data_IF_626602372831
#
_entry.id   IF_626602372831
#
_cell.length_a   1.000
_cell.length_b   1.000
_cell.length_c   1.000
_cell.angle_alpha   90.00
_cell.angle_beta   90.00
_cell.angle_gamma   90.00
#
_symmetry.space_group_name_H-M   'P 1'
#
loop_
_entity.id
_entity.type
_entity.pdbx_description
1 polymer ?
#
# COMPACT_ATOMS: atom_id res chain seq x y z
N UNK A 1 -25.55 -29.20 -21.51
CA UNK A 1 -24.13 -29.35 -20.40
C UNK A 1 -24.76 -29.18 -18.98
N UNK A 2 -24.33 -30.47 -18.25
CA UNK A 2 -25.00 -30.38 -17.06
C UNK A 2 -23.53 -29.09 -16.43
N UNK A 3 -24.17 -28.25 -15.78
CA UNK A 3 -22.77 -27.02 -14.93
C UNK A 3 -23.54 -27.66 -13.59
N UNK A 4 -22.09 -28.24 -13.15
CA UNK A 4 -22.08 -28.07 -11.77
C UNK A 4 -21.94 -27.07 -10.79
N UNK A 5 -22.97 -26.92 -9.84
CA UNK A 5 -23.30 -25.74 -8.90
C UNK A 5 -21.67 -25.58 -8.15
N UNK A 6 -21.13 -26.82 -7.51
CA UNK A 6 -20.07 -26.93 -6.83
C UNK A 6 -18.82 -26.44 -7.71
N UNK A 7 -18.62 -26.82 -9.05
CA UNK A 7 -17.67 -26.27 -9.59
C UNK A 7 -17.51 -25.04 -10.35
N UNK A 8 -18.80 -24.51 -10.35
CA UNK A 8 -18.92 -23.19 -10.65
C UNK A 8 -18.09 -21.83 -9.24
N UNK A 9 -19.17 -22.42 -8.30
CA UNK A 9 -18.40 -21.67 -7.56
C UNK A 9 -16.96 -21.75 -6.51
N UNK A 10 -16.55 -23.13 -6.87
CA UNK A 10 -15.25 -23.01 -6.82
C UNK A 10 -14.20 -22.71 -7.59
N UNK A 11 -14.33 -22.17 -8.79
CA UNK A 11 -13.83 -21.74 -10.04
C UNK A 11 -13.89 -20.30 -10.20
N UNK A 12 -14.95 -19.67 -9.62
CA UNK A 12 -15.20 -18.43 -9.83
C UNK A 12 -14.40 -18.13 -8.44
N UNK A 13 -14.37 -18.52 -6.97
CA UNK A 13 -13.74 -18.23 -6.22
C UNK A 13 -12.02 -18.46 -6.31
N UNK A 14 -11.79 -19.89 -7.22
CA UNK A 14 -10.12 -19.33 -7.52
C UNK A 14 -10.03 -18.31 -8.43
N UNK A 15 -10.30 -17.72 -9.60
CA UNK A 15 -10.40 -17.02 -10.28
C UNK A 15 -10.55 -15.84 -9.41
N UNK A 16 -11.05 -15.15 -8.92
CA UNK A 16 -11.24 -14.04 -7.92
C UNK A 16 -10.59 -13.83 -7.16
N UNK A 17 -10.26 -14.76 -6.31
CA UNK A 17 -8.67 -15.08 -5.21
C UNK A 17 -7.44 -14.55 -6.08
N UNK A 18 -7.35 -15.19 -7.35
CA UNK A 18 -5.91 -15.03 -8.41
C UNK A 18 -5.87 -13.30 -8.70
N UNK A 19 -7.14 -12.89 -9.13
CA UNK A 19 -7.33 -11.39 -9.66
C UNK A 19 -7.08 -10.75 -8.51
N UNK A 20 -8.07 -10.75 -7.54
CA UNK A 20 -7.51 -10.30 -6.24
C UNK A 20 -5.81 -10.18 -5.88
N UNK A 21 -4.92 -11.43 -5.69
CA UNK A 21 -4.00 -11.43 -5.43
C UNK A 21 -3.02 -10.71 -6.72
N UNK A 22 -3.50 -10.75 -8.06
CA UNK A 22 -2.87 -10.22 -8.76
C UNK A 22 -3.07 -8.30 -8.55
N UNK A 23 -4.58 -8.17 -8.76
CA UNK A 23 -4.32 -6.38 -7.96
C UNK A 23 -3.34 -6.24 -6.81
N UNK A 24 -3.36 -6.69 -5.62
CA UNK A 24 -2.40 -6.18 -4.41
C UNK A 24 -1.12 -6.02 -5.32
N UNK A 25 -0.54 -7.22 -5.44
CA UNK A 25 0.89 -6.85 -6.45
C UNK A 25 0.91 -5.87 -7.45
N UNK A 26 -0.40 -6.01 -8.35
CA UNK A 26 0.20 -4.10 -9.15
C UNK A 26 -0.23 -3.00 -7.99
N UNK A 27 -0.78 -2.82 -7.15
CA UNK A 27 -1.38 -1.91 -6.41
C UNK A 27 -0.11 -1.75 -5.22
N UNK A 28 1.12 -2.45 -5.48
CA UNK A 28 1.87 -1.98 -4.05
C UNK A 28 1.59 -2.21 -2.33
N UNK A 29 0.29 -3.19 -2.75
CA UNK A 29 0.17 -3.03 -1.12
C UNK A 29 -0.31 -4.26 -0.71
N UNK A 30 0.25 -5.01 0.34
CA UNK A 30 -0.28 -5.96 0.71
C UNK A 30 -1.86 -5.80 1.60
N UNK A 31 -2.76 -6.25 0.65
CA UNK A 31 -4.04 -6.45 1.36
C UNK A 31 -4.08 -7.71 2.15
N UNK A 32 -4.25 -8.31 3.49
CA UNK A 32 -4.66 -9.18 4.43
C UNK A 32 -5.16 -10.60 3.33
N UNK A 33 -4.41 -11.67 2.91
CA UNK A 33 -4.86 -12.41 2.05
C UNK A 33 -6.45 -13.35 2.78
N UNK A 34 -6.35 -13.28 3.97
CA UNK A 34 -8.20 -13.18 4.63
C UNK A 34 -8.84 -12.24 4.27
N UNK A 35 -9.20 -10.88 4.27
CA UNK A 35 -9.31 -10.26 3.64
C UNK A 35 -10.00 -10.26 2.16
N UNK A 36 -8.62 -10.92 1.13
CA UNK A 36 -9.05 -11.06 -0.21
C UNK A 36 -9.48 -12.15 -0.43
N UNK A 37 -9.88 -13.71 0.26
CA UNK A 37 -10.62 -14.62 0.30
C UNK A 37 -12.01 -14.72 0.76
N UNK A 38 -12.29 -13.71 1.57
CA UNK A 38 -13.58 -13.18 1.74
C UNK A 38 -14.20 -12.89 0.64
N UNK A 39 -13.48 -11.79 0.01
CA UNK A 39 -13.97 -11.05 -1.07
C UNK A 39 -14.03 -12.07 -2.21
N UNK A 40 -13.23 -13.39 -2.64
CA UNK A 40 -13.09 -14.34 -3.46
C UNK A 40 -14.31 -15.06 -3.13
N UNK A 41 -14.98 -15.81 -2.01
CA UNK A 41 -16.01 -16.44 -1.72
C UNK A 41 -17.16 -15.60 -1.94
N UNK A 42 -17.60 -14.37 -1.65
CA UNK A 42 -18.64 -13.42 -2.07
C UNK A 42 -18.79 -13.94 -3.85
N UNK A 43 -17.60 -13.52 -4.61
CA UNK A 43 -17.76 -13.70 -5.93
C UNK A 43 -18.47 -15.09 -6.55
N UNK A 44 -17.11 -15.86 -5.87
CA UNK A 44 -17.78 -17.25 -6.07
C UNK A 44 -19.27 -17.84 -5.75
N UNK A 45 -19.61 -17.47 -4.35
CA UNK A 45 -21.43 -17.22 -4.03
C UNK A 45 -22.25 -17.02 -4.89
N UNK A 46 -21.51 -15.74 -5.26
CA UNK A 46 -22.64 -14.83 -6.54
C UNK A 46 -22.72 -15.24 -8.04
N UNK A 47 -21.58 -16.07 -8.64
CA UNK A 47 -21.39 -16.83 -9.68
C UNK A 47 -22.51 -17.85 -9.58
N UNK A 48 -22.37 -18.69 -8.24
CA UNK A 48 -23.18 -19.90 -8.21
C UNK A 48 -24.76 -19.54 -7.93
N UNK A 49 -25.20 -18.61 -7.56
CA UNK A 49 -26.29 -18.05 -7.52
C UNK A 49 -27.32 -17.49 -8.96
N UNK A 50 -26.06 -16.72 -9.99
CA UNK A 50 -26.54 -16.58 -11.03
C UNK A 50 -26.86 -17.67 -12.10
N UNK A 51 -26.61 -18.57 -11.36
CA UNK A 51 -27.37 -19.93 -12.40
C UNK A 51 -28.45 -20.86 -11.41
N UNK A 52 -29.15 -20.71 -10.29
CA UNK A 52 -30.29 -21.12 -10.01
C UNK A 52 -31.81 -20.26 -11.05
N UNK A 53 -32.58 -21.32 -10.85
CA UNK A 53 -33.47 -20.70 -11.62
C UNK A 53 -34.56 -19.59 -10.96
N UNK A 54 -34.82 -18.48 -11.90
CA UNK A 54 -34.88 -17.01 -11.27
C UNK A 54 -34.28 -16.35 -10.74
N UNK A 55 -32.67 -16.49 -10.49
CA UNK A 55 -31.67 -15.78 -10.36
C UNK A 55 -30.98 -14.89 -11.45
N UNK A 56 -31.75 -15.42 -12.98
CA UNK A 56 -30.71 -15.04 -14.20
C UNK A 56 -30.71 -12.89 -14.18
N UNK A 57 -31.45 -12.67 -13.72
CA UNK A 57 -31.45 -11.12 -13.52
C UNK A 57 -30.24 -10.42 -12.78
N UNK A 58 -29.46 -11.11 -11.39
CA UNK A 58 -28.18 -11.10 -10.66
C UNK A 58 -27.07 -10.94 -11.88
N UNK A 59 -27.36 -11.70 -13.31
CA UNK A 59 -26.67 -11.68 -14.38
C UNK A 59 -26.00 -9.95 -15.38
N UNK A 60 -27.07 -9.31 -14.75
CA UNK A 60 -27.05 -7.87 -15.53
C UNK A 60 -25.83 -7.20 -15.29
N UNK A 61 -25.37 -6.10 -15.94
CA UNK A 61 -24.33 -5.45 -16.12
C UNK A 61 -24.30 -4.37 -14.35
N UNK A 62 -25.39 -4.11 -13.96
CA UNK A 62 -25.67 -3.74 -12.56
C UNK A 62 -25.40 -4.20 -11.77
N UNK A 63 -26.03 -5.70 -11.59
CA UNK A 63 -25.12 -6.37 -10.14
C UNK A 63 -24.20 -6.88 -10.76
N UNK A 64 -23.07 -7.40 -11.65
CA UNK A 64 -21.99 -7.34 -11.72
C UNK A 64 -21.39 -6.44 -11.15
N UNK A 65 -21.23 -4.98 -11.67
CA UNK A 65 -20.84 -4.34 -10.98
C UNK A 65 -20.94 -3.69 -9.82
N UNK A 66 -21.83 -3.84 -8.78
CA UNK A 66 -22.31 -3.99 -7.74
C UNK A 66 -21.05 -5.34 -6.75
N UNK A 67 -21.29 -6.44 -6.98
CA UNK A 67 -20.56 -7.64 -6.75
C UNK A 67 -19.35 -7.51 -7.15
N UNK A 68 -18.40 -6.72 -7.84
CA UNK A 68 -17.18 -5.95 -8.22
C UNK A 68 -16.65 -5.08 -7.08
N UNK A 69 -17.91 -3.75 -6.77
CA UNK A 69 -17.84 -3.25 -5.74
C UNK A 69 -17.82 -3.89 -4.02
N UNK A 70 -18.38 -4.98 -4.07
CA UNK A 70 -18.55 -5.79 -2.76
C UNK A 70 -17.29 -6.50 -2.25
N UNK A 71 -16.94 -7.20 -3.47
CA UNK A 71 -15.92 -7.93 -3.11
C UNK A 71 -14.17 -6.86 -3.14
N UNK A 72 -14.23 -5.87 -3.51
CA UNK A 72 -13.34 -4.88 -3.55
C UNK A 72 -13.28 -3.98 -2.38
N UNK A 73 -14.78 -3.57 -1.50
CA UNK A 73 -14.84 -3.50 -0.51
C UNK A 73 -14.47 -4.42 0.50
N UNK A 74 -14.71 -5.42 0.23
CA UNK A 74 -14.11 -6.42 1.69
C UNK A 74 -12.73 -6.42 1.54
N UNK A 75 -12.35 -6.54 0.65
CA UNK A 75 -10.82 -7.03 0.19
C UNK A 75 -10.26 -5.23 0.45
N UNK A 76 -10.57 -4.21 0.18
CA UNK A 76 -9.59 -3.59 0.36
C UNK A 76 -10.57 -2.33 1.60
N UNK A 77 -11.41 -2.22 1.86
CA UNK A 77 -11.83 -1.34 2.62
C UNK A 77 -12.55 -0.47 1.67
N UNK A 78 -13.58 1.02 2.53
CA UNK A 78 -13.80 2.21 1.76
C UNK A 78 -13.45 3.75 1.71
N UNK A 79 -12.12 3.45 1.17
CA UNK A 79 -11.08 4.48 0.95
C UNK A 79 -10.93 5.30 -0.08
N UNK A 80 -10.84 6.07 -0.53
CA UNK A 80 -9.99 7.09 -1.86
C UNK A 80 -9.64 6.11 -2.30
N UNK A 81 -8.05 4.81 -1.72
CA UNK A 81 -7.40 4.77 -2.52
C UNK A 81 -7.90 3.45 -2.54
N UNK A 82 -9.35 3.05 -2.50
CA UNK A 82 -10.14 1.56 -2.62
C UNK A 82 -10.57 1.66 -4.28
N UNK A 83 -11.01 2.84 -4.15
CA UNK A 83 -11.66 3.24 -6.33
C UNK A 83 -10.29 2.85 -7.22
N UNK A 84 -9.16 3.12 -6.59
CA UNK A 84 -8.17 2.81 -7.81
C UNK A 84 -7.47 1.20 -7.68
N UNK A 85 -7.67 0.83 -6.41
CA UNK A 85 -8.10 -0.58 -6.75
C UNK A 85 -8.74 -1.78 -6.88
N UNK A 86 -10.05 -0.92 -6.98
CA UNK A 86 -11.61 -1.59 -8.11
C UNK A 86 -11.45 -1.46 -9.68
N UNK A 87 -10.51 -0.17 -9.95
CA UNK A 87 -10.50 -0.39 -11.22
C UNK A 87 -9.27 -1.39 -11.98
N UNK A 88 -8.48 -1.25 -10.85
CA UNK A 88 -7.46 -2.23 -11.50
C UNK A 88 -7.98 -3.83 -11.59
N UNK A 89 -8.92 -4.34 -10.18
CA UNK A 89 -9.52 -5.56 -10.53
C UNK A 89 -10.50 -5.59 -11.59
N UNK A 90 -11.46 -4.87 -11.50
CA UNK A 90 -12.02 -4.37 -12.98
C UNK A 90 -11.81 -4.63 -14.59
N UNK A 91 -10.40 -4.19 -14.72
CA UNK A 91 -9.66 -4.58 -15.75
C UNK A 91 -9.24 -5.62 -16.21
N UNK A 92 -8.50 -6.05 -14.88
CA UNK A 92 -7.79 -7.80 -14.86
C UNK A 92 -9.03 -8.51 -15.13
N UNK A 93 -10.53 -8.21 -14.55
CA UNK A 93 -11.73 -8.75 -14.58
C UNK A 93 -12.26 -9.24 -16.31
N UNK A 94 -12.20 -7.67 -16.85
CA UNK A 94 -12.49 -7.38 -18.35
C UNK A 94 -11.48 -8.42 -19.13
N UNK A 95 -10.17 -8.10 -18.78
CA UNK A 95 -8.81 -8.58 -19.75
C UNK A 95 -9.17 -10.10 -19.62
N UNK A 96 -9.60 -10.98 -18.54
CA UNK A 96 -9.77 -11.97 -18.47
C UNK A 96 -10.87 -12.79 -19.20
N UNK A 97 -12.00 -11.63 -19.28
CA UNK A 97 -13.15 -12.43 -19.89
C UNK A 97 -13.19 -11.92 -21.59
N UNK A 98 -12.76 -11.21 -21.59
CA UNK A 98 -11.79 -10.71 -23.23
C UNK A 98 -11.00 -12.14 -23.72
N UNK A 99 -9.99 -12.09 -23.84
CA UNK A 99 -9.01 -13.56 -23.69
C UNK A 99 -10.26 -14.64 -23.87
N UNK A 100 -10.57 -15.14 -22.50
CA UNK A 100 -11.83 -15.94 -22.89
C UNK A 100 -12.88 -16.49 -23.84
N UNK A 101 -13.14 -15.28 -23.71
CA UNK A 101 -14.20 -15.28 -24.71
C UNK A 101 -13.29 -14.95 -26.61
N UNK A 102 -12.32 -14.57 -26.52
CA UNK A 102 -11.73 -15.02 -27.82
C UNK A 102 -11.19 -15.98 -28.23
N UNK A 103 -11.06 -17.02 -27.51
CA UNK A 103 -10.26 -18.67 -27.22
C UNK A 103 -11.48 -19.42 -27.90
N UNK A 104 -13.10 -18.91 -27.84
CA UNK A 104 -14.15 -19.60 -28.55
C UNK A 104 -14.64 -20.58 -27.82
N UNK A 105 -14.70 -20.93 -26.74
CA UNK A 105 -15.33 -21.83 -25.90
C UNK A 105 -14.94 -21.61 -24.20
N UNK A 106 -15.39 -20.52 -23.46
CA UNK A 106 -15.08 -20.62 -22.71
C UNK A 106 -15.42 -22.14 -21.73
N UNK A 107 -14.42 -23.17 -21.58
CA UNK A 107 -14.30 -23.78 -21.11
C UNK A 107 -13.38 -23.49 -19.94
N UNK A 108 -13.47 -24.47 -18.86
CA UNK A 108 -13.36 -23.99 -17.24
C UNK A 108 -11.26 -24.01 -17.78
N UNK A 109 -11.06 -24.71 -18.36
CA UNK A 109 -9.45 -25.00 -18.87
C UNK A 109 -9.06 -23.66 -19.86
N UNK A 110 -9.79 -23.00 -20.23
CA UNK A 110 -9.13 -21.79 -20.86
C UNK A 110 -9.55 -20.75 -19.89
N UNK A 111 -10.50 -20.33 -19.31
CA UNK A 111 -11.00 -19.55 -18.00
C UNK A 111 -9.40 -19.63 -17.16
N UNK A 112 -9.16 -20.73 -16.57
CA UNK A 112 -8.15 -21.10 -15.65
C UNK A 112 -6.88 -20.56 -16.04
N UNK A 113 -6.43 -20.96 -17.27
CA UNK A 113 -5.31 -20.58 -18.30
C UNK A 113 -4.67 -18.99 -18.71
N UNK A 114 -6.24 -18.44 -18.53
CA UNK A 114 -6.01 -17.40 -19.00
C UNK A 114 -5.74 -15.98 -17.46
N UNK A 115 -6.36 -16.79 -16.39
CA UNK A 115 -6.66 -16.13 -14.89
C UNK A 115 -5.07 -16.32 -15.07
N UNK A 116 -4.60 -17.31 -15.18
CA UNK A 116 -2.71 -17.95 -14.23
C UNK A 116 -1.95 -17.08 -15.34
N UNK A 117 -2.31 -16.72 -16.94
CA UNK A 117 -1.44 -16.14 -17.82
C UNK A 117 -1.52 -14.19 -17.60
N UNK A 118 -2.86 -13.71 -17.05
CA UNK A 118 -3.30 -12.70 -16.89
C UNK A 118 -1.81 -12.60 -15.27
N UNK A 119 -2.44 -13.24 -14.37
CA UNK A 119 -1.49 -13.00 -13.07
C UNK A 119 -0.26 -13.35 -13.37
N UNK A 120 0.30 -14.18 -13.82
CA UNK A 120 1.96 -14.48 -14.65
C UNK A 120 2.41 -13.33 -15.30
N UNK A 121 1.64 -12.72 -15.99
CA UNK A 121 2.00 -11.57 -17.04
C UNK A 121 2.34 -9.77 -15.72
N UNK A 122 1.02 -9.96 -14.73
CA UNK A 122 1.55 -9.07 -13.75
C UNK A 122 2.59 -9.26 -12.61
N UNK A 123 2.81 -10.58 -12.30
CA UNK A 123 4.09 -11.22 -11.47
C UNK A 123 5.38 -10.88 -12.58
N UNK A 124 5.52 -10.97 -13.74
CA UNK A 124 7.00 -11.07 -14.42
C UNK A 124 6.75 -10.04 -15.16
N UNK A 125 5.95 -9.46 -15.97
CA UNK A 125 5.62 -8.24 -16.85
C UNK A 125 5.43 -6.71 -16.49
N UNK A 126 5.09 -6.88 -15.32
CA UNK A 126 4.68 -5.53 -14.71
C UNK A 126 5.11 -5.41 -12.95
N UNK A 127 6.74 -4.98 -13.82
CA UNK A 127 7.45 -4.76 -12.61
C UNK A 127 7.62 -3.59 -12.26
N UNK A 128 7.02 -2.85 -13.12
CA UNK A 128 6.45 -1.18 -12.60
C UNK A 128 5.72 -1.39 -11.81
N UNK A 129 5.93 -0.68 -10.63
CA UNK A 129 4.73 -0.53 -9.64
C UNK A 129 3.95 0.08 -10.67
N UNK A 130 2.82 0.10 -10.96
CA UNK A 130 1.99 1.18 -12.18
C UNK A 130 1.65 1.88 -11.27
N UNK A 131 1.10 1.92 -9.94
CA UNK A 131 0.82 3.33 -9.06
C UNK A 131 1.25 2.46 -7.63
N UNK A 132 2.48 3.08 -7.03
CA UNK A 132 1.46 3.65 -5.52
C UNK A 132 3.15 3.00 -4.60
N UNK A 133 3.67 3.87 -3.65
CA UNK A 133 3.56 4.26 -2.66
C UNK A 133 3.90 3.06 -1.56
N UNK A 134 4.95 2.55 -1.27
CA UNK A 134 5.31 1.54 -0.53
C UNK A 134 5.42 1.41 1.01
N UNK A 135 4.47 1.22 1.49
CA UNK A 135 4.82 1.32 3.30
C UNK A 135 5.57 0.05 4.04
N UNK A 136 6.68 0.69 4.55
CA UNK A 136 7.26 -0.32 5.54
C UNK A 136 7.05 -0.65 6.96
N UNK A 137 7.30 -1.21 7.64
CA UNK A 137 7.19 -0.80 9.37
C UNK A 137 8.55 -0.11 9.41
N UNK A 138 8.79 0.76 10.74
CA UNK A 138 10.10 0.69 11.06
C UNK A 138 9.91 1.05 12.42
N UNK A 139 10.73 0.58 12.93
CA UNK A 139 11.40 0.53 14.75
C UNK A 139 12.33 1.28 14.91
N UNK A 140 12.24 2.32 15.71
CA UNK A 140 13.27 3.05 16.65
C UNK A 140 13.73 2.98 17.86
N UNK A 141 14.86 2.95 17.91
CA UNK A 141 15.21 2.79 19.51
C UNK A 141 16.19 4.15 19.93
N UNK A 142 15.63 4.85 21.37
CA UNK A 142 16.40 6.16 21.42
C UNK A 142 15.97 6.10 23.24
N UNK A 143 17.08 6.52 24.10
CA UNK A 143 17.42 6.11 24.90
C UNK A 143 16.62 4.90 25.86
N UNK A 144 16.49 3.89 25.22
CA UNK A 144 16.14 2.67 25.94
C UNK A 144 14.75 2.48 25.43
N UNK A 145 13.69 3.49 24.71
CA UNK A 145 12.46 3.42 24.18
C UNK A 145 12.82 2.78 22.85
N UNK A 146 11.84 1.76 22.40
CA UNK A 146 11.82 1.20 21.21
C UNK A 146 9.97 1.76 21.38
N UNK A 147 10.23 2.24 20.00
CA UNK A 147 8.97 2.87 19.01
C UNK A 147 8.62 2.09 17.52
N UNK A 148 8.03 1.33 17.54
CA UNK A 148 7.27 0.87 15.74
C UNK A 148 6.30 1.69 15.12
N UNK A 149 6.59 2.05 14.33
CA UNK A 149 5.80 3.14 13.04
C UNK A 149 5.72 2.32 11.93
N UNK A 150 4.91 3.19 10.58
CA UNK A 150 4.97 2.81 9.37
C UNK A 150 5.40 3.99 8.64
N UNK A 151 6.52 3.41 8.15
CA UNK A 151 6.70 4.28 7.29
C UNK A 151 6.43 4.58 5.09
N UNK A 152 6.96 5.54 4.66
CA UNK A 152 6.42 5.32 3.53
C UNK A 152 7.72 5.65 2.75
N UNK A 153 7.94 4.82 1.74
CA UNK A 153 9.05 4.98 0.60
C UNK A 153 8.56 6.08 -0.30
N UNK A 154 8.96 7.12 0.09
CA UNK A 154 8.83 8.12 -0.97
C UNK A 154 10.18 8.91 -1.94
N UNK A 155 10.38 7.56 -3.17
CA UNK A 155 10.72 8.10 -4.42
C UNK A 155 11.65 9.25 -4.67
N UNK A 156 10.55 9.64 -4.26
CA UNK A 156 10.78 11.34 -4.49
C UNK A 156 11.36 12.29 -3.34
N UNK A 157 11.84 11.54 -2.23
CA UNK A 157 12.36 12.25 -1.07
C UNK A 157 14.02 11.90 -1.09
N UNK A 158 14.49 12.95 -1.92
CA UNK A 158 16.24 12.87 -1.35
C UNK A 158 16.93 13.81 -0.35
N UNK A 159 16.24 13.64 0.72
CA UNK A 159 17.25 14.14 1.89
C UNK A 159 18.18 13.51 2.20
N UNK A 160 19.20 13.68 2.25
CA UNK A 160 20.52 13.13 2.48
C UNK A 160 21.04 13.64 3.71
N UNK A 161 21.42 13.09 4.52
CA UNK A 161 22.59 13.72 5.83
C UNK A 161 23.98 14.49 5.02
N UNK A 162 24.14 15.90 4.76
CA UNK A 162 24.96 16.70 4.60
C UNK A 162 26.44 16.54 4.86
N UNK A 163 26.59 15.56 5.70
CA UNK A 163 27.87 15.18 6.79
C UNK A 163 28.41 14.04 6.23
N UNK A 164 27.52 12.65 6.11
CA UNK A 164 27.60 11.33 5.89
C UNK A 164 27.42 10.46 4.66
N UNK A 165 26.39 11.75 3.37
CA UNK A 165 25.83 11.46 2.43
C UNK A 165 25.09 10.53 2.70
N UNK A 166 24.53 9.72 3.90
CA UNK A 166 23.48 8.99 4.23
C UNK A 166 22.02 9.04 4.23
N UNK A 167 21.42 8.71 3.73
CA UNK A 167 19.64 8.72 4.12
C UNK A 167 19.38 8.76 5.43
N UNK A 168 17.95 9.94 5.33
CA UNK A 168 17.77 10.55 6.61
C UNK A 168 16.32 9.90 6.61
N UNK A 169 15.74 9.10 7.63
CA UNK A 169 13.76 8.74 8.27
C UNK A 169 13.84 10.22 8.28
N UNK A 170 12.40 10.69 7.75
CA UNK A 170 11.53 11.78 7.74
C UNK A 170 10.72 11.57 8.98
N UNK A 171 10.26 12.10 10.08
CA UNK A 171 9.11 11.64 11.09
C UNK A 171 8.33 12.68 11.68
N UNK A 172 7.19 12.58 11.29
CA UNK A 172 6.07 13.93 11.79
C UNK A 172 6.21 14.43 13.24
N UNK A 173 5.40 15.13 13.59
CA UNK A 173 5.88 15.81 14.82
C UNK A 173 5.02 15.43 16.23
N UNK A 174 3.93 14.39 15.83
CA UNK A 174 4.09 13.43 16.48
C UNK A 174 4.72 12.23 17.35
N UNK A 175 5.39 11.91 16.27
CA UNK A 175 6.74 10.64 16.58
C UNK A 175 7.37 11.64 17.68
N UNK A 176 7.74 13.12 17.48
CA UNK A 176 8.82 13.60 18.32
C UNK A 176 8.20 13.96 19.66
N UNK A 177 6.63 13.81 19.80
CA UNK A 177 6.37 14.33 20.98
C UNK A 177 6.09 13.05 21.80
N UNK A 178 5.81 11.59 21.29
CA UNK A 178 6.26 9.99 21.90
C UNK A 178 7.47 10.64 22.57
N UNK A 179 8.53 10.68 21.78
CA UNK A 179 10.23 10.99 22.25
C UNK A 179 10.63 11.72 23.14
N UNK A 180 9.20 12.92 23.61
CA UNK A 180 9.79 13.99 24.62
C UNK A 180 10.55 14.80 23.94
N UNK A 181 10.45 15.60 22.29
CA UNK A 181 10.88 16.48 22.19
C UNK A 181 9.82 17.54 21.67
N UNK A 182 9.73 18.35 22.65
CA UNK A 182 8.76 19.43 22.65
C UNK A 182 8.24 19.98 21.08
N UNK A 183 7.07 20.66 20.31
CA UNK A 183 6.39 20.95 19.42
C UNK A 183 7.47 22.35 18.85
N UNK A 184 7.63 22.84 19.64
CA UNK A 184 8.48 24.64 19.64
C UNK A 184 9.61 23.93 19.27
N UNK A 185 10.98 23.12 19.36
CA UNK A 185 11.47 23.04 18.79
C UNK A 185 11.82 22.38 17.82
N UNK A 186 10.77 21.42 17.41
CA UNK A 186 10.32 21.49 16.20
C UNK A 186 10.18 22.48 14.96
N UNK A 187 9.04 23.12 15.64
CA UNK A 187 8.98 24.54 14.68
C UNK A 187 9.83 25.58 14.77
N UNK A 188 10.74 25.54 15.40
CA UNK A 188 11.87 26.24 15.51
C UNK A 188 13.07 25.87 16.07
N UNK A 189 13.89 24.98 14.72
CA UNK A 189 14.62 24.05 14.82
C UNK A 189 16.21 24.99 15.15
N UNK A 190 16.10 26.24 14.57
CA UNK A 190 17.15 27.08 14.19
C UNK A 190 17.71 27.49 16.34
N UNK A 191 16.24 28.47 16.63
CA UNK A 191 16.64 28.64 18.02
C UNK A 191 17.18 27.35 18.43
N UNK A 192 16.23 26.45 18.45
CA UNK A 192 16.43 25.22 19.37
C UNK A 192 17.98 24.89 19.84
N UNK A 193 18.33 24.87 18.17
CA UNK A 193 19.64 24.53 18.29
C UNK A 193 21.50 25.52 18.65
N UNK A 194 20.60 26.68 18.88
CA UNK A 194 21.13 27.74 19.32
C UNK A 194 21.29 27.74 20.61
N UNK A 195 20.09 27.68 21.75
CA UNK A 195 19.94 27.11 23.10
C UNK A 195 20.51 26.18 23.23
N UNK A 196 21.12 24.97 22.96
CA UNK A 196 21.63 24.29 22.83
C UNK A 196 20.46 22.99 23.64
N UNK A 197 19.28 23.00 23.84
CA UNK A 197 18.54 22.25 24.44
C UNK A 197 18.36 20.99 23.91
N UNK A 198 18.92 20.62 22.59
CA UNK A 198 19.02 19.23 22.20
C UNK A 198 20.55 18.66 21.89
N UNK A 199 21.33 18.10 22.74
CA UNK A 199 23.09 17.24 22.66
C UNK A 199 22.91 16.34 21.10
N UNK A 200 23.72 16.53 20.19
CA UNK A 200 23.95 15.96 18.97
C UNK A 200 22.96 16.01 17.85
N UNK A 201 21.91 17.10 18.16
CA UNK A 201 21.39 17.37 17.06
C UNK A 201 21.88 18.57 16.35
N UNK A 202 21.54 18.01 14.56
CA UNK A 202 22.00 18.91 13.36
C UNK A 202 20.92 19.40 12.36
N UNK A 203 21.33 20.42 11.90
CA UNK A 203 20.36 21.22 10.92
C UNK A 203 20.28 20.31 9.42
N UNK A 204 19.22 19.97 8.67
CA UNK A 204 19.18 19.11 7.59
C UNK A 204 18.49 20.55 6.72
N UNK A 205 19.18 21.29 5.72
CA UNK A 205 17.73 21.84 4.52
C UNK A 205 16.98 20.99 3.67
N UNK A 206 16.00 21.31 3.77
CA UNK A 206 15.08 20.83 3.28
C UNK A 206 14.04 21.41 2.65
N UNK A 207 13.61 21.48 1.34
CA UNK A 207 12.94 21.78 0.17
C UNK A 207 11.68 21.25 0.10
N UNK A 208 10.25 21.31 0.50
CA UNK A 208 8.76 20.84 0.38
C UNK A 208 8.02 21.93 -0.75
N UNK A 209 7.48 21.07 -2.07
CA UNK A 209 6.65 21.73 -2.71
C UNK A 209 5.98 23.04 -1.98
N UNK A 210 5.81 23.98 -2.99
CA UNK A 210 5.06 24.89 -2.42
C UNK A 210 5.05 25.59 -1.27
N UNK A 211 6.43 25.27 -0.60
CA UNK A 211 7.35 26.52 0.77
C UNK A 211 8.45 26.94 0.12
N UNK A 212 8.92 28.09 0.79
CA UNK A 212 10.31 28.65 0.42
C UNK A 212 11.01 27.58 1.82
N UNK A 213 11.83 26.77 0.97
CA UNK A 213 13.17 25.92 1.90
C UNK A 213 13.02 25.99 3.05
N UNK A 214 13.42 25.38 3.93
CA UNK A 214 13.65 25.63 5.46
C UNK A 214 14.70 24.38 6.13
N UNK A 215 14.71 24.29 7.63
CA UNK A 215 15.76 23.48 8.04
C UNK A 215 15.15 22.77 9.07
N UNK A 216 15.00 21.25 8.88
CA UNK A 216 14.69 20.65 9.73
C UNK A 216 15.74 19.68 10.94
N UNK A 217 15.45 20.25 12.35
CA UNK A 217 16.16 19.25 13.37
C UNK A 217 16.06 17.84 12.57
N UNK A 218 17.63 16.93 13.07
CA UNK A 218 18.43 15.89 12.80
C UNK A 218 18.58 15.49 13.94
N UNK A 219 18.41 14.31 14.36
CA UNK A 219 19.30 13.50 15.70
C UNK A 219 19.67 12.35 14.98
N UNK A 220 20.32 11.72 15.63
CA UNK A 220 21.56 10.26 15.55
C UNK A 220 20.86 9.57 16.61
N UNK A 221 19.89 8.06 16.12
CA UNK A 221 19.47 7.73 17.10
C UNK A 221 20.35 6.46 17.72
N UNK A 222 19.47 5.76 18.27
CA UNK A 222 20.84 4.39 18.90
C UNK A 222 20.90 3.59 17.91
N UNK A 223 19.51 3.16 17.06
CA UNK A 223 19.04 1.90 16.03
C UNK A 223 17.96 2.68 15.26
N UNK A 224 17.97 2.44 14.14
CA UNK A 224 16.75 2.63 13.14
C UNK A 224 16.72 0.97 12.09
N UNK A 225 15.63 0.34 12.41
CA UNK A 225 15.36 -0.75 11.37
C UNK A 225 14.13 -0.21 10.57
N UNK A 226 14.58 -0.58 9.54
CA UNK A 226 13.74 -0.58 8.12
C UNK A 226 12.89 -1.88 8.01
N UNK A 227 11.97 -2.50 7.99
CA UNK A 227 11.28 -3.52 7.64
C UNK A 227 12.71 -4.82 7.86
N UNK A 228 12.72 -4.65 8.96
CA UNK A 228 13.88 -5.70 9.73
C UNK A 228 15.64 -5.21 9.37
N UNK A 229 15.58 -4.35 8.63
CA UNK A 229 16.80 -4.35 8.22
C UNK A 229 17.85 -2.57 8.97
N UNK A 230 18.63 -2.62 9.45
CA UNK A 230 19.37 -1.38 10.12
C UNK A 230 19.65 -0.56 9.06
N UNK A 231 19.10 1.00 9.19
CA UNK A 231 19.61 1.47 8.49
C UNK A 231 20.30 2.72 8.86
N UNK A 232 20.90 3.75 8.21
CA UNK A 232 21.20 5.04 8.60
C UNK A 232 20.37 5.40 9.67
N UNK A 233 20.94 5.80 11.12
CA UNK A 233 20.85 6.17 12.33
C UNK A 233 20.06 7.53 12.51
N UNK A 234 20.13 8.03 11.22
CA UNK A 234 19.66 9.99 11.49
C UNK A 234 18.21 9.67 10.97
N UNK A 235 17.88 10.36 11.79
CA UNK A 235 15.83 10.80 12.18
C UNK A 235 16.13 12.14 11.84
N UNK A 236 14.97 12.98 11.14
CA UNK A 236 14.94 14.13 11.10
C UNK A 236 13.23 14.86 11.11
N UNK A 237 13.24 16.21 12.19
CA UNK A 237 11.65 15.69 12.39
C UNK A 237 10.85 16.70 11.31
N UNK A 238 9.85 16.66 10.61
CA UNK A 238 8.82 17.40 9.96
C UNK A 238 7.74 18.19 11.04
N UNK A 239 7.87 19.65 11.29
CA UNK A 239 7.31 20.14 11.52
C UNK A 239 5.54 20.40 11.57
N UNK A 240 5.37 19.48 10.08
CA UNK A 240 4.22 18.77 10.35
C UNK A 240 3.37 17.62 10.35
N UNK A 241 2.41 17.25 10.50
CA UNK A 241 2.27 15.92 10.99
C UNK A 241 1.72 15.19 9.14
N UNK A 242 2.80 14.44 9.46
CA UNK A 242 3.00 13.43 8.36
C UNK A 242 1.77 11.96 8.15
N UNK A 243 1.34 12.34 7.08
CA UNK A 243 0.19 10.89 7.06
C UNK A 243 -0.67 10.82 7.73
N UNK A 244 -1.83 11.48 7.99
CA UNK A 244 -2.71 12.04 9.04
C UNK A 244 -3.75 11.24 8.53
N UNK A 245 -4.10 11.36 7.12
CA UNK A 245 -5.37 10.42 6.61
C UNK A 245 -4.52 9.22 5.93
N UNK A 246 -3.95 8.73 5.98
CA UNK A 246 -3.34 7.84 5.55
C UNK A 246 -2.27 6.65 6.12
N UNK A 247 -2.44 6.62 7.32
CA UNK A 247 -1.98 5.78 8.52
C UNK A 247 -0.04 5.75 8.39
N UNK A 248 1.08 6.41 7.87
CA UNK A 248 1.80 6.14 7.99
C UNK A 248 2.35 7.61 8.58
N UNK A 249 3.36 7.70 9.00
CA UNK A 249 4.09 8.10 10.52
C UNK A 249 5.40 8.63 10.27
N UNK A 250 6.18 8.50 9.09
CA UNK A 250 7.51 8.73 8.56
C UNK A 250 7.48 8.77 6.94
N UNK A 251 8.39 9.08 6.08
CA UNK A 251 8.84 9.16 5.25
C UNK A 251 10.40 8.59 4.78
N UNK A 252 10.49 7.59 4.52
CA UNK A 252 11.94 6.81 4.04
C UNK A 252 12.27 7.15 2.63
N UNK A 253 13.49 7.67 2.74
CA UNK A 253 13.94 8.52 1.41
C UNK A 253 15.28 8.29 0.93
N UNK A 254 15.50 7.74 -0.47
CA UNK A 254 17.03 7.80 -0.50
C UNK A 254 17.49 6.19 -0.32
N UNK A 255 17.17 5.54 -1.39
CA UNK A 255 17.44 4.11 -1.48
C UNK A 255 17.28 3.09 -0.32
N UNK A 256 16.12 2.67 -1.16
CA UNK A 256 15.41 0.79 -0.32
C UNK A 256 16.01 0.00 -1.31
#
# INVERSE_FOLDING_TARGET
MTVYFEMVVLLNFLVDWLLLMGTNRLSGYPASAKRTALGAVLGGVYAGVCILPGCHFLGGLLWRLMSLAGMTGIAYGWNRSALRKGAVFVLLSMALGGIAMGFGKGNVVTLLLSAAGVALLCATGLRAPIIGMKYLPVELLWKGKRLKLTALVDTGNTLRDPISGGSVLVVGTDVGRQLGISREIINDPVAALAAKQIQGARLIPYRAVGKPGGMLLMMRFEEVKLNGQIISPMVAFAPEEIGKKDGYQALAGGVV
#
